data_IF_724379254574
#
_entry.id   IF_724379254574
#
_cell.length_a   1.000
_cell.length_b   1.000
_cell.length_c   1.000
_cell.angle_alpha   90.00
_cell.angle_beta   90.00
_cell.angle_gamma   90.00
#
_symmetry.space_group_name_H-M   'P 1'
#
loop_
_entity.id
_entity.type
_entity.pdbx_description
1 polymer ?
#
# COMPACT_ATOMS: atom_id res chain seq x y z
N UNK A 1 13.41 1.51 -23.50
CA UNK A 1 12.78 2.78 -23.11
C UNK A 1 13.49 3.79 -22.62
N UNK A 2 13.02 5.15 -23.13
CA UNK A 2 14.34 6.05 -22.92
C UNK A 2 13.44 7.05 -21.64
N UNK A 3 14.93 7.86 -20.64
CA UNK A 3 14.03 8.42 -19.65
C UNK A 3 13.51 9.92 -20.22
N UNK A 4 12.51 10.55 -19.93
CA UNK A 4 11.99 11.88 -20.25
C UNK A 4 13.07 12.71 -19.31
N UNK A 5 13.64 12.91 -18.57
CA UNK A 5 14.48 13.94 -18.20
C UNK A 5 15.75 13.97 -18.67
N UNK A 6 16.29 13.05 -19.00
CA UNK A 6 17.55 12.74 -19.63
C UNK A 6 17.97 11.59 -20.83
N UNK A 7 17.35 11.33 -21.26
CA UNK A 7 17.07 10.04 -22.66
C UNK A 7 18.02 9.14 -22.53
N UNK A 8 18.48 8.90 -21.79
CA UNK A 8 19.34 7.58 -21.40
C UNK A 8 18.15 6.11 -21.66
N UNK A 9 19.08 5.70 -21.90
CA UNK A 9 18.55 4.30 -22.28
C UNK A 9 18.03 3.46 -20.59
N UNK A 10 16.90 3.11 -20.60
CA UNK A 10 16.68 2.15 -19.27
C UNK A 10 16.46 0.85 -19.37
N UNK A 11 16.99 0.14 -18.22
CA UNK A 11 16.87 -0.93 -18.14
C UNK A 11 15.73 -1.41 -17.17
N UNK A 12 14.76 -2.33 -17.78
CA UNK A 12 12.85 -2.05 -17.42
C UNK A 12 12.41 -2.87 -15.78
N UNK A 13 13.51 -2.30 -15.22
CA UNK A 13 13.25 -2.70 -13.33
C UNK A 13 13.49 -1.28 -12.55
N UNK A 14 14.23 -0.63 -13.17
CA UNK A 14 14.38 0.59 -12.06
C UNK A 14 13.76 1.62 -11.53
N UNK A 15 13.40 2.19 -10.74
CA UNK A 15 12.11 2.65 -10.18
C UNK A 15 12.72 4.44 -10.35
N UNK A 16 14.37 4.41 -10.46
CA UNK A 16 14.83 5.68 -10.61
C UNK A 16 15.89 5.31 -11.87
N UNK A 17 16.23 6.62 -12.71
CA UNK A 17 17.09 7.09 -13.91
C UNK A 17 18.40 6.77 -13.46
N UNK A 18 19.27 5.34 -13.79
CA UNK A 18 20.66 5.62 -13.09
C UNK A 18 21.62 6.76 -13.62
N UNK A 19 21.21 7.35 -14.73
CA UNK A 19 21.66 8.68 -15.24
C UNK A 19 21.54 9.89 -14.39
N UNK A 20 20.45 10.26 -14.04
CA UNK A 20 19.80 11.53 -13.72
C UNK A 20 19.53 11.47 -12.55
N UNK A 21 18.80 10.59 -11.98
CA UNK A 21 18.08 10.12 -10.81
C UNK A 21 16.64 10.02 -10.83
N UNK A 22 16.23 10.78 -11.77
CA UNK A 22 14.42 11.41 -12.32
C UNK A 22 13.32 9.86 -12.01
N UNK A 23 12.77 9.94 -11.00
CA UNK A 23 11.57 9.13 -10.67
C UNK A 23 11.04 8.45 -12.05
N UNK A 24 11.06 7.19 -12.23
CA UNK A 24 10.33 6.32 -13.49
C UNK A 24 9.23 5.79 -12.48
N UNK A 25 7.64 6.31 -13.23
CA UNK A 25 7.01 5.61 -12.65
C UNK A 25 6.91 4.50 -13.58
N UNK A 26 7.20 3.29 -12.53
CA UNK A 26 7.41 2.09 -13.07
C UNK A 26 6.09 1.16 -12.92
N UNK A 27 5.73 0.36 -13.97
CA UNK A 27 4.73 -0.70 -14.06
C UNK A 27 3.48 -0.68 -12.57
N UNK A 28 4.11 -0.38 -11.26
CA UNK A 28 3.65 -0.90 -10.46
C UNK A 28 1.70 -0.17 -10.18
N UNK A 29 1.93 0.81 -10.59
CA UNK A 29 0.98 1.68 -10.66
C UNK A 29 -0.20 1.12 -11.48
N UNK A 30 -0.30 0.91 -12.75
CA UNK A 30 -0.87 -0.07 -13.76
C UNK A 30 -1.41 -1.74 -13.21
N UNK A 31 -0.61 -2.21 -11.91
CA UNK A 31 -1.05 -3.44 -11.33
C UNK A 31 -2.01 -2.98 -10.29
N UNK A 32 -1.32 -1.92 -9.07
CA UNK A 32 -2.96 -1.04 -8.39
C UNK A 32 -4.09 -0.94 -8.96
N UNK A 33 -4.17 -0.26 -9.96
CA UNK A 33 -5.24 -0.02 -10.81
C UNK A 33 -5.83 -1.35 -11.53
N UNK A 34 -5.76 -2.25 -11.52
CA UNK A 34 -5.80 -3.71 -12.28
C UNK A 34 -6.56 -4.14 -10.84
N UNK A 35 -6.11 -4.37 -9.76
CA UNK A 35 -6.22 -4.99 -8.43
C UNK A 35 -7.70 -4.32 -7.38
N UNK A 36 -7.65 -3.13 -7.53
CA UNK A 36 -8.46 -2.19 -7.52
C UNK A 36 -10.13 -2.52 -8.60
N UNK A 37 -9.91 -2.18 -9.73
CA UNK A 37 -10.87 -2.63 -10.89
C UNK A 37 -11.73 -3.90 -10.25
N UNK A 38 -10.80 -4.87 -9.91
CA UNK A 38 -11.52 -6.42 -10.01
C UNK A 38 -12.10 -6.50 -8.48
N UNK A 39 -11.31 -5.65 -7.55
CA UNK A 39 -12.14 -5.73 -6.09
C UNK A 39 -13.50 -4.75 -6.10
N UNK A 40 -13.53 -3.76 -7.19
CA UNK A 40 -14.64 -3.32 -7.32
C UNK A 40 -15.58 -4.12 -8.00
N UNK A 41 -15.66 -5.05 -8.93
CA UNK A 41 -16.43 -6.38 -9.61
C UNK A 41 -16.84 -6.79 -8.70
N UNK A 42 -15.97 -7.72 -8.24
CA UNK A 42 -16.47 -8.40 -6.83
C UNK A 42 -17.57 -7.81 -5.63
N UNK A 43 -17.13 -6.17 -4.94
CA UNK A 43 -17.94 -5.65 -4.50
C UNK A 43 -19.29 -5.42 -5.04
N UNK A 44 -19.45 -4.84 -6.69
CA UNK A 44 -20.74 -4.51 -7.72
C UNK A 44 -21.18 -5.70 -7.01
N UNK A 45 -21.29 -6.82 -7.63
CA UNK A 45 -21.71 -8.13 -7.86
C UNK A 45 -22.45 -8.51 -6.45
N UNK A 46 -21.40 -8.59 -4.77
CA UNK A 46 -22.47 -9.02 -3.85
C UNK A 46 -23.16 -7.51 -3.76
N UNK A 47 -23.07 -6.56 -3.78
CA UNK A 47 -24.57 -5.56 -3.91
C UNK A 47 -25.60 -5.75 -4.90
N UNK A 48 -25.31 -6.06 -5.96
CA UNK A 48 -26.44 -6.44 -6.86
C UNK A 48 -27.55 -7.65 -6.23
N UNK A 49 -26.45 -8.85 -6.09
CA UNK A 49 -27.02 -10.05 -5.53
C UNK A 49 -28.19 -9.43 -3.78
N UNK A 50 -27.50 -9.12 -3.11
CA UNK A 50 -28.29 -8.45 -1.92
C UNK A 50 -29.16 -7.54 -2.14
N UNK A 51 -29.54 -6.81 -2.93
CA UNK A 51 -30.30 -6.16 -3.33
C UNK A 51 -31.73 -6.85 -4.32
N UNK A 52 -30.87 -7.19 -4.95
CA UNK A 52 -32.12 -8.31 -5.55
C UNK A 52 -32.55 -9.28 -4.59
N UNK A 53 -32.12 -9.66 -3.52
CA UNK A 53 -32.43 -10.54 -2.57
C UNK A 53 -33.01 -9.77 -1.47
N UNK A 54 -32.83 -8.82 -1.14
CA UNK A 54 -33.75 -7.61 -0.25
C UNK A 54 -34.95 -7.64 -0.86
N UNK A 55 -34.91 -7.50 -1.85
CA UNK A 55 -36.39 -6.85 -2.67
C UNK A 55 -37.45 -8.04 -2.84
N UNK A 56 -36.69 -9.32 -3.02
CA UNK A 56 -37.51 -10.20 -3.21
C UNK A 56 -38.30 -10.61 -2.05
N UNK A 57 -37.04 -10.76 -1.01
CA UNK A 57 -37.92 -11.07 0.28
C UNK A 57 -38.75 -10.13 0.86
N UNK A 58 -38.75 -8.25 0.54
CA UNK A 58 -39.88 -7.41 0.60
C UNK A 58 -41.50 -7.81 0.11
N UNK A 59 -40.94 -7.89 -1.30
CA UNK A 59 -41.78 -8.30 -2.41
C UNK A 59 -42.60 -9.59 -1.80
N UNK A 60 -41.98 -10.78 -1.68
CA UNK A 60 -42.15 -11.67 -1.12
C UNK A 60 -43.11 -12.08 -0.12
N UNK A 61 -42.73 -11.14 1.04
CA UNK A 61 -43.29 -10.95 2.77
C UNK A 61 -44.60 -10.18 2.19
N UNK A 62 -45.00 -9.28 1.48
CA UNK A 62 -46.09 -8.35 0.96
C UNK A 62 -47.01 -9.27 -0.10
N UNK A 63 -46.96 -10.35 -0.54
CA UNK A 63 -48.03 -11.27 -1.08
C UNK A 63 -48.44 -12.56 -0.29
N UNK A 64 -47.37 -12.82 0.84
CA UNK A 64 -48.07 -13.50 1.96
C UNK A 64 -48.80 -13.37 3.18
N UNK A 65 -48.71 -11.70 2.74
CA UNK A 65 -49.61 -11.22 4.26
C UNK A 65 -51.02 -11.47 3.16
N UNK A 66 -51.31 -11.22 2.12
CA UNK A 66 -52.58 -11.20 1.52
C UNK A 66 -53.15 -12.65 2.09
N UNK A 67 -52.62 -13.52 1.85
CA UNK A 67 -52.99 -15.04 2.06
C UNK A 67 -53.30 -15.56 3.52
N UNK A 68 -51.99 -14.74 4.33
CA UNK A 68 -52.07 -15.55 5.40
C UNK A 68 -53.28 -15.03 6.18
N UNK A 69 -53.74 -13.71 5.91
CA UNK A 69 -54.95 -12.90 6.38
C UNK A 69 -55.71 -13.87 7.54
N UNK A 70 -55.93 -15.51 6.66
CA UNK A 70 -57.24 -16.68 6.71
C UNK A 70 -56.67 -17.89 7.33
N UNK A 71 -55.31 -18.29 7.32
CA UNK A 71 -54.99 -19.65 7.39
C UNK A 71 -53.57 -20.23 7.47
N UNK A 72 -52.73 -19.03 8.23
CA UNK A 72 -51.33 -19.18 7.68
C UNK A 72 -50.21 -18.63 8.61
N UNK A 73 -50.49 -19.04 10.00
CA UNK A 73 -49.31 -18.02 11.44
C UNK A 73 -47.96 -19.10 11.33
N UNK A 74 -48.13 -20.14 10.83
CA UNK A 74 -46.54 -20.83 10.58
C UNK A 74 -45.99 -20.81 9.14
N UNK A 75 -46.66 -20.27 8.58
CA UNK A 75 -46.21 -19.41 7.14
C UNK A 75 -45.76 -18.62 7.18
N UNK A 76 -45.86 -17.31 8.18
CA UNK A 76 -45.07 -16.35 8.27
C UNK A 76 -43.94 -16.68 9.31
N UNK A 77 -44.04 -17.64 9.90
CA UNK A 77 -43.37 -18.04 10.69
C UNK A 77 -42.03 -18.61 9.99
N UNK A 78 -42.62 -19.69 9.12
CA UNK A 78 -41.34 -20.43 8.19
C UNK A 78 -40.55 -19.64 7.63
N UNK A 79 -41.66 -18.66 6.66
CA UNK A 79 -40.30 -17.05 6.00
C UNK A 79 -39.57 -16.51 6.51
N UNK A 80 -40.17 -16.22 7.83
CA UNK A 80 -39.53 -14.93 8.67
C UNK A 80 -38.15 -15.86 8.65
N UNK A 81 -37.87 -17.40 9.14
CA UNK A 81 -37.05 -17.97 9.69
C UNK A 81 -35.69 -18.26 8.42
N UNK A 82 -36.66 -18.70 7.47
CA UNK A 82 -36.07 -18.86 6.06
C UNK A 82 -35.31 -17.97 5.52
N UNK A 83 -36.32 -17.10 5.47
CA UNK A 83 -35.48 -15.33 5.18
C UNK A 83 -34.24 -15.24 5.80
N UNK A 84 -34.41 -15.07 7.30
CA UNK A 84 -33.26 -14.45 8.16
C UNK A 84 -31.95 -15.61 7.98
N UNK A 85 -32.04 -16.60 7.89
CA UNK A 85 -31.19 -17.74 7.74
C UNK A 85 -30.52 -17.51 6.24
N UNK A 86 -31.15 -17.24 5.44
CA UNK A 86 -30.76 -16.62 3.96
C UNK A 86 -30.20 -15.68 4.37
N UNK A 87 -30.63 -14.87 4.58
CA UNK A 87 -29.56 -13.54 5.37
C UNK A 87 -28.09 -13.52 5.53
N UNK A 88 -28.11 -14.53 6.64
CA UNK A 88 -27.55 -14.63 7.32
C UNK A 88 -25.83 -15.25 7.03
N UNK A 89 -26.53 -16.48 6.10
CA UNK A 89 -25.34 -16.67 5.10
C UNK A 89 -25.02 -15.66 4.17
N UNK A 90 -25.42 -14.92 3.42
CA UNK A 90 -25.58 -14.35 2.24
C UNK A 90 -23.75 -13.24 2.99
N UNK A 91 -24.54 -12.41 3.81
CA UNK A 91 -23.81 -11.70 4.82
C UNK A 91 -22.57 -12.34 5.36
N UNK A 92 -22.45 -13.63 6.23
CA UNK A 92 -21.58 -14.54 6.58
C UNK A 92 -20.29 -14.50 5.76
N UNK A 93 -20.77 -14.75 4.51
CA UNK A 93 -20.23 -15.30 3.51
C UNK A 93 -19.02 -14.06 2.64
N UNK A 94 -19.82 -12.57 3.05
CA UNK A 94 -19.31 -11.44 2.18
C UNK A 94 -18.36 -11.08 3.49
N UNK A 95 -18.73 -11.10 4.81
CA UNK A 95 -17.80 -11.07 6.05
C UNK A 95 -16.59 -11.59 6.26
N UNK A 96 -16.94 -12.77 5.53
CA UNK A 96 -15.60 -14.20 5.59
C UNK A 96 -14.73 -13.70 4.78
N UNK A 97 -15.46 -13.48 3.27
CA UNK A 97 -14.49 -12.87 2.38
C UNK A 97 -13.47 -11.40 2.28
N UNK A 98 -13.91 -10.37 3.43
CA UNK A 98 -13.41 -9.44 3.57
C UNK A 98 -12.41 -10.14 4.63
N UNK A 99 -12.77 -10.69 5.76
CA UNK A 99 -11.87 -11.20 6.93
C UNK A 99 -10.52 -11.96 6.08
N UNK A 100 -10.89 -12.86 5.22
CA UNK A 100 -9.85 -13.65 4.15
C UNK A 100 -9.13 -13.08 3.71
N UNK A 101 -9.54 -11.66 2.96
CA UNK A 101 -8.48 -10.60 2.25
C UNK A 101 -7.41 -10.19 3.57
N UNK A 102 -8.36 -9.83 4.57
CA UNK A 102 -7.78 -9.02 5.78
C UNK A 102 -6.48 -9.92 6.52
N UNK A 103 -6.78 -11.12 6.22
CA UNK A 103 -5.51 -11.88 6.73
C UNK A 103 -4.15 -12.38 5.45
N UNK A 104 -4.57 -12.41 4.42
CA UNK A 104 -3.63 -12.25 3.16
C UNK A 104 -2.99 -11.24 3.18
N UNK A 105 -2.93 -10.00 3.75
CA UNK A 105 -2.49 -8.46 3.44
C UNK A 105 -1.37 -9.08 4.61
N UNK A 106 -1.67 -9.04 6.06
CA UNK A 106 -0.83 -8.96 7.32
C UNK A 106 0.48 -9.79 7.06
N UNK A 107 0.28 -11.22 6.39
CA UNK A 107 1.63 -11.58 5.54
C UNK A 107 2.58 -10.88 5.25
N UNK A 108 1.74 -10.08 3.41
CA UNK A 108 2.87 -9.14 3.21
C UNK A 108 3.31 -7.95 3.43
N UNK A 109 2.25 -7.53 4.57
CA UNK A 109 3.15 -6.36 5.17
C UNK A 109 4.11 -6.80 6.06
N UNK A 110 3.96 -7.98 6.84
CA UNK A 110 4.73 -8.12 7.81
C UNK A 110 6.41 -8.94 6.94
N UNK A 111 6.51 -9.22 6.04
CA UNK A 111 7.54 -9.23 5.01
C UNK A 111 8.30 -8.63 3.98
N UNK A 112 7.03 -7.34 3.69
CA UNK A 112 7.55 -5.60 3.49
C UNK A 112 8.73 -4.84 4.72
N UNK A 113 7.85 -5.22 6.02
CA UNK A 113 8.42 -4.57 7.09
C UNK A 113 10.05 -4.99 7.81
N UNK A 114 10.33 -5.68 7.01
CA UNK A 114 11.84 -6.45 7.38
C UNK A 114 12.87 -5.73 6.46
N UNK A 115 12.55 -4.56 5.94
CA UNK A 115 13.95 -4.17 5.13
C UNK A 115 13.91 -2.52 6.21
N UNK A 116 15.25 -2.38 6.59
CA UNK A 116 15.41 -0.83 7.29
C UNK A 116 14.57 0.20 5.87
N UNK A 117 13.76 1.09 6.16
CA UNK A 117 13.49 2.03 5.37
C UNK A 117 14.49 3.05 5.87
N UNK A 118 15.71 3.18 5.47
CA UNK A 118 16.46 4.06 4.98
C UNK A 118 16.25 5.19 5.08
N UNK A 119 15.42 6.25 5.67
CA UNK A 119 14.87 7.27 5.10
C UNK A 119 16.45 7.90 5.58
N UNK A 120 16.67 8.85 4.61
CA UNK A 120 17.74 9.83 4.49
C UNK A 120 17.35 11.01 5.66
N UNK A 121 17.41 10.67 6.74
CA UNK A 121 17.14 11.84 7.71
C UNK A 121 18.72 11.88 8.54
N UNK A 122 19.19 13.19 7.67
CA UNK A 122 20.70 14.12 8.11
C UNK A 122 20.46 13.70 9.96
N UNK A 123 21.23 13.25 10.57
CA UNK A 123 21.54 12.86 12.44
C UNK A 123 20.95 14.15 12.50
N UNK A 124 20.46 14.08 13.89
CA UNK A 124 20.36 15.25 14.23
C UNK A 124 21.63 16.22 15.20
N UNK A 125 21.92 17.34 14.17
CA UNK A 125 23.22 18.23 14.69
C UNK A 125 23.32 18.24 15.85
N UNK A 126 24.52 17.44 16.39
CA UNK A 126 25.49 17.59 17.38
C UNK A 126 25.59 19.16 17.58
N UNK A 127 25.21 19.56 19.22
CA UNK A 127 25.57 20.69 19.83
C UNK A 127 26.76 21.39 19.50
N UNK A 128 27.18 22.22 18.38
CA UNK A 128 28.62 22.56 18.19
C UNK A 128 28.93 24.15 19.92
N UNK A 129 29.72 23.34 20.51
CA UNK A 129 30.38 24.19 21.37
C UNK A 129 31.45 23.55 22.37
N UNK A 130 32.61 23.51 21.20
CA UNK A 130 34.16 23.93 21.83
C UNK A 130 35.17 24.38 21.01
N UNK A 131 35.58 25.38 21.24
CA UNK A 131 37.21 26.09 20.12
C UNK A 131 38.09 24.62 20.14
N UNK A 132 38.35 24.28 18.99
CA UNK A 132 39.67 24.36 18.13
C UNK A 132 40.02 24.34 17.34
N UNK A 133 41.01 25.73 17.00
CA UNK A 133 41.15 26.42 15.49
C UNK A 133 41.76 25.09 14.54
N UNK A 134 40.81 24.33 13.92
CA UNK A 134 42.02 23.25 13.23
C UNK A 134 42.31 23.65 11.80
N UNK A 135 43.74 23.33 11.63
CA UNK A 135 44.68 23.59 10.76
C UNK A 135 44.40 23.79 9.78
N UNK A 136 44.16 24.61 8.96
CA UNK A 136 43.67 24.52 7.33
C UNK A 136 44.39 23.36 6.07
N UNK A 137 44.65 22.67 5.81
CA UNK A 137 45.26 21.49 4.92
C UNK A 137 45.72 22.41 3.96
N UNK A 138 45.69 23.77 3.99
CA UNK A 138 46.54 24.72 2.96
C UNK A 138 48.35 24.73 3.50
N UNK A 139 48.55 24.89 4.63
CA UNK A 139 49.37 24.91 5.22
C UNK A 139 50.38 24.06 5.40
N UNK A 140 50.29 22.98 5.73
CA UNK A 140 51.13 21.19 5.69
C UNK A 140 51.87 21.40 4.30
N UNK A 141 51.76 21.52 3.03
CA UNK A 141 52.57 21.38 1.85
C UNK A 141 53.87 22.06 1.76
N UNK A 142 53.93 23.28 2.64
CA UNK A 142 55.30 24.26 2.30
C UNK A 142 56.23 23.92 3.07
N UNK A 143 55.86 23.10 4.15
CA UNK A 143 57.46 23.64 5.25
C UNK A 143 58.58 22.37 5.18
N UNK A 144 58.08 21.36 4.71
CA UNK A 144 58.60 20.17 4.23
C UNK A 144 59.87 20.37 3.04
N UNK A 145 59.17 21.61 2.42
CA UNK A 145 60.90 21.93 1.43
C UNK A 145 61.75 22.61 1.93
N UNK A 146 61.70 23.50 3.09
CA UNK A 146 62.33 24.52 3.63
C UNK A 146 63.62 23.58 4.12
N UNK A 147 63.37 22.30 5.27
CA UNK A 147 63.78 21.72 5.96
C UNK A 147 65.09 20.92 4.92
N UNK A 148 64.66 20.69 3.70
CA UNK A 148 65.72 20.34 3.02
C UNK A 148 66.82 21.02 2.18
N UNK A 149 66.49 22.25 2.24
CA UNK A 149 67.62 23.09 1.58
C UNK A 149 68.70 24.11 2.41
N UNK A 150 68.50 23.77 3.87
CA UNK A 150 69.36 24.23 4.88
C UNK A 150 70.39 22.62 4.77
N UNK A 151 70.20 22.00 4.62
CA UNK A 151 70.74 20.82 4.56
C UNK A 151 71.90 20.39 3.56
N UNK A 152 72.17 21.17 2.61
CA UNK A 152 73.14 21.39 1.38
C UNK A 152 74.39 22.32 1.55
N UNK A 153 74.24 23.16 2.44
CA UNK A 153 75.40 24.23 2.47
C UNK A 153 76.08 24.02 4.42
N UNK A 154 76.51 22.74 3.96
CA UNK A 154 77.72 22.80 4.86
C UNK A 154 78.75 22.14 4.36
#
# INVERSE_FOLDING_TARGET
MYCSSCGAALSQQTKYCNRCGARLITTEETDVSKQLVKRLDEYMDGLFWTTVFGLGLILGGLALMDKALNSGQGLIIAYMILSSTAFLIVFGLHLWQIILMSRGDKKARNTVRTGPLDTNELGPEKPRISLEPSPSVTENTTRSLEASKERVTQ
#
